data_IF_417391590518
#
_entry.id   IF_417391590518
#
_cell.length_a   1.000
_cell.length_b   1.000
_cell.length_c   1.000
_cell.angle_alpha   90.00
_cell.angle_beta   90.00
_cell.angle_gamma   90.00
#
_symmetry.space_group_name_H-M   'P 1'
#
loop_
_entity.id
_entity.type
_entity.pdbx_description
1 polymer ?
#
# COMPACT_ATOMS: atom_id res chain seq x y z
N UNK A 1 9.30 0.52 -36.99
CA UNK A 1 8.06 0.27 -36.55
C UNK A 1 7.45 -0.88 -36.24
N UNK A 2 7.34 -1.88 -37.23
CA UNK A 2 6.97 -2.87 -36.91
C UNK A 2 8.57 -3.90 -36.28
N UNK A 3 9.44 -3.78 -36.67
CA UNK A 3 10.79 -4.61 -36.15
C UNK A 3 10.47 -4.47 -34.63
N UNK A 4 10.91 -2.91 -34.24
CA UNK A 4 10.58 -2.28 -32.94
C UNK A 4 9.27 -2.67 -31.82
N UNK A 5 8.30 -2.51 -32.58
CA UNK A 5 7.03 -3.49 -31.53
C UNK A 5 7.53 -4.73 -31.33
N UNK A 6 7.74 -5.91 -32.22
CA UNK A 6 8.53 -7.25 -32.25
C UNK A 6 9.41 -7.08 -31.02
N UNK A 7 10.36 -6.44 -30.72
CA UNK A 7 11.54 -6.24 -29.52
C UNK A 7 11.23 -5.57 -28.29
N UNK A 8 9.69 -5.20 -28.50
CA UNK A 8 9.39 -4.31 -27.23
C UNK A 8 8.38 -5.48 -26.62
N UNK A 9 7.54 -6.37 -27.51
CA UNK A 9 6.57 -7.48 -26.87
C UNK A 9 7.21 -8.60 -26.50
N UNK A 10 8.56 -8.81 -26.86
CA UNK A 10 9.32 -10.34 -26.49
C UNK A 10 9.94 -9.76 -24.89
N UNK A 11 10.50 -8.24 -24.98
CA UNK A 11 11.13 -7.92 -23.94
C UNK A 11 9.85 -7.86 -22.80
N UNK A 12 8.77 -7.35 -22.96
CA UNK A 12 7.44 -7.40 -21.65
C UNK A 12 7.17 -9.20 -21.35
N UNK A 13 7.49 -9.85 -22.51
CA UNK A 13 6.95 -11.58 -22.27
C UNK A 13 8.00 -12.15 -21.47
N UNK A 14 9.21 -11.18 -21.31
CA UNK A 14 10.54 -11.79 -20.57
C UNK A 14 10.10 -11.61 -18.79
N UNK A 15 9.71 -10.04 -18.49
CA UNK A 15 9.50 -9.79 -17.58
C UNK A 15 8.12 -10.41 -16.86
N UNK A 16 7.05 -10.69 -17.75
CA UNK A 16 6.00 -11.56 -17.12
C UNK A 16 6.66 -12.86 -16.81
N UNK A 17 7.67 -13.57 -17.29
CA UNK A 17 7.99 -15.09 -17.44
C UNK A 17 8.67 -14.70 -15.92
N UNK A 18 9.23 -13.99 -15.73
CA UNK A 18 10.46 -13.67 -14.53
C UNK A 18 9.41 -13.58 -13.50
N UNK A 19 8.38 -12.87 -13.58
CA UNK A 19 7.01 -12.42 -12.64
C UNK A 19 6.60 -14.10 -12.42
N UNK A 20 6.21 -14.87 -13.24
CA UNK A 20 6.03 -16.11 -12.50
C UNK A 20 6.95 -16.95 -11.83
N UNK A 21 7.58 -16.79 -11.89
CA UNK A 21 8.78 -17.25 -10.84
C UNK A 21 9.28 -16.33 -9.65
N UNK A 22 8.99 -15.38 -9.67
CA UNK A 22 9.81 -14.65 -8.58
C UNK A 22 8.16 -13.33 -8.41
N UNK A 23 8.10 -13.20 -7.45
CA UNK A 23 7.27 -11.73 -7.43
C UNK A 23 7.43 -10.70 -6.81
N UNK A 24 9.37 -10.91 -6.97
CA UNK A 24 9.98 -9.33 -6.11
C UNK A 24 9.88 -8.30 -6.62
N UNK A 25 9.57 -7.48 -5.59
CA UNK A 25 8.96 -5.58 -5.91
C UNK A 25 9.66 -5.39 -7.17
N UNK A 26 10.95 -5.23 -6.77
CA UNK A 26 12.27 -4.70 -8.01
C UNK A 26 11.73 -5.09 -9.40
N UNK A 27 11.29 -6.01 -9.90
CA UNK A 27 11.02 -6.73 -11.19
C UNK A 27 9.82 -6.10 -11.17
N UNK A 28 8.55 -5.82 -10.15
CA UNK A 28 7.58 -4.99 -10.79
C UNK A 28 8.10 -3.32 -11.43
N UNK A 29 9.10 -3.08 -11.09
CA UNK A 29 9.08 -1.81 -10.49
C UNK A 29 9.86 -1.53 -12.13
N UNK A 30 10.82 -2.52 -12.14
CA UNK A 30 11.27 -2.59 -13.38
C UNK A 30 10.55 -2.66 -15.43
N UNK A 31 9.60 -2.97 -14.96
CA UNK A 31 8.40 -3.41 -15.77
C UNK A 31 7.75 -1.84 -15.72
N UNK A 32 7.35 -1.23 -14.49
CA UNK A 32 6.63 -0.40 -15.09
C UNK A 32 7.27 0.97 -15.76
N UNK A 33 8.78 0.85 -15.11
CA UNK A 33 9.76 1.96 -16.13
C UNK A 33 9.81 1.93 -17.07
N UNK A 34 9.77 -0.10 -17.68
CA UNK A 34 10.06 -0.07 -19.18
C UNK A 34 8.69 0.48 -19.59
N UNK A 35 7.52 -0.03 -19.46
CA UNK A 35 6.57 0.54 -20.03
C UNK A 35 6.55 2.11 -20.37
N UNK A 36 6.71 2.27 -19.60
CA UNK A 36 7.09 4.06 -19.16
C UNK A 36 7.98 4.62 -20.31
N UNK A 37 8.99 3.64 -20.80
CA UNK A 37 10.24 4.02 -21.35
C UNK A 37 9.71 3.76 -23.18
N UNK A 38 8.98 3.22 -23.17
CA UNK A 38 8.63 2.78 -24.66
C UNK A 38 7.68 4.20 -25.50
N UNK A 39 7.68 5.00 -24.16
CA UNK A 39 7.12 6.37 -24.81
C UNK A 39 6.30 6.81 -25.74
N UNK A 40 4.91 5.41 -26.18
CA UNK A 40 3.79 5.52 -26.60
C UNK A 40 3.00 6.33 -25.98
N UNK A 41 1.65 6.83 -26.85
CA UNK A 41 0.35 7.51 -26.09
C UNK A 41 -0.29 6.51 -24.57
N UNK A 42 -0.02 5.24 -24.81
CA UNK A 42 -0.59 4.65 -23.58
C UNK A 42 0.54 4.27 -22.54
N UNK A 43 1.76 4.87 -22.42
CA UNK A 43 3.29 4.35 -21.86
C UNK A 43 2.09 4.99 -20.27
N UNK A 44 2.21 5.44 -19.56
CA UNK A 44 1.67 6.47 -18.86
C UNK A 44 0.55 5.12 -17.94
N UNK A 45 -0.77 4.44 -18.64
CA UNK A 45 -1.84 3.65 -18.42
C UNK A 45 -1.26 2.50 -18.24
N UNK A 46 0.04 1.94 -19.27
CA UNK A 46 0.24 0.58 -19.14
C UNK A 46 1.21 0.33 -18.31
N UNK A 47 2.09 1.74 -17.54
CA UNK A 47 3.28 1.96 -16.61
C UNK A 47 2.25 1.58 -15.22
N UNK A 48 1.05 2.25 -15.53
CA UNK A 48 -0.23 2.64 -14.06
C UNK A 48 -0.41 1.13 -13.98
N UNK A 49 -1.25 0.17 -14.86
CA UNK A 49 -1.63 -1.13 -14.84
C UNK A 49 -1.01 -2.09 -14.15
N UNK A 50 0.57 -2.35 -14.26
CA UNK A 50 1.76 -2.82 -13.96
C UNK A 50 1.33 -2.37 -12.10
N UNK A 51 1.99 -0.88 -11.83
CA UNK A 51 1.80 -0.93 -10.51
C UNK A 51 0.36 -1.17 -9.90
N UNK A 52 -0.87 -1.10 -10.20
CA UNK A 52 -2.02 -1.95 -9.57
C UNK A 52 -1.73 -3.51 -9.67
N UNK A 53 -1.62 -3.67 -10.56
CA UNK A 53 -1.10 -5.62 -10.79
C UNK A 53 -0.01 -5.68 -9.70
N UNK A 54 1.01 -5.03 -9.84
CA UNK A 54 1.97 -5.39 -8.32
C UNK A 54 1.34 -5.25 -7.24
N UNK A 55 0.71 -4.14 -6.45
CA UNK A 55 0.07 -4.10 -5.62
C UNK A 55 -0.87 -5.04 -5.31
N UNK A 56 -1.96 -5.61 -5.77
CA UNK A 56 -2.90 -6.64 -5.92
C UNK A 56 -1.75 -8.33 -5.36
N UNK A 57 -0.81 -8.65 -6.32
CA UNK A 57 -0.20 -9.93 -5.87
C UNK A 57 0.80 -9.52 -4.98
N UNK A 58 1.26 -8.45 -4.12
CA UNK A 58 2.27 -8.07 -3.05
C UNK A 58 1.47 -8.06 -1.64
N UNK A 59 -0.17 -7.87 -1.65
CA UNK A 59 -0.89 -7.82 -0.75
C UNK A 59 -0.33 -9.10 0.23
N UNK A 60 0.02 -10.47 0.00
CA UNK A 60 -0.02 -11.50 0.86
C UNK A 60 1.45 -11.69 1.09
N UNK A 61 2.78 -10.87 0.24
CA UNK A 61 3.77 -10.75 0.45
C UNK A 61 4.60 -9.98 1.72
N UNK A 62 5.97 -9.50 1.79
CA UNK A 62 6.44 -8.72 2.83
C UNK A 62 6.03 -7.67 2.19
N UNK A 63 5.72 -6.80 3.44
CA UNK A 63 4.96 -5.48 3.90
C UNK A 63 6.49 -4.43 3.26
N UNK A 64 7.80 -4.72 3.44
CA UNK A 64 8.45 -3.76 3.26
C UNK A 64 8.82 -3.94 1.50
N UNK A 65 8.23 -4.61 0.51
CA UNK A 65 8.08 -5.00 -0.56
C UNK A 65 7.09 -4.10 -0.71
N UNK A 66 6.16 -4.04 -0.50
CA UNK A 66 4.48 -3.35 -0.90
C UNK A 66 4.97 -2.17 -0.92
N UNK A 67 5.48 -1.75 0.19
CA UNK A 67 5.67 -0.40 0.71
C UNK A 67 6.24 0.29 -0.45
N UNK A 68 7.57 -0.26 -0.65
CA UNK A 68 8.52 0.27 -1.92
C UNK A 68 7.81 0.45 -2.90
N UNK A 69 6.65 -0.51 -3.61
CA UNK A 69 6.04 -0.43 -4.48
C UNK A 69 5.16 0.83 -4.72
N UNK A 70 4.77 0.97 -3.31
CA UNK A 70 3.79 2.46 -3.68
C UNK A 70 4.32 3.52 -3.42
N UNK A 71 5.62 3.38 -2.69
CA UNK A 71 6.63 4.49 -3.36
C UNK A 71 7.22 4.60 -4.11
N UNK A 72 7.06 3.95 -5.02
CA UNK A 72 7.91 3.82 -6.47
C UNK A 72 6.80 4.27 -7.02
N UNK A 73 5.34 3.79 -6.72
CA UNK A 73 4.00 4.55 -7.67
C UNK A 73 3.28 5.73 -7.81
N UNK A 74 4.15 6.21 -6.26
CA UNK A 74 3.79 7.56 -5.82
C UNK A 74 4.93 8.46 -6.91
N UNK A 75 6.15 8.36 -6.58
CA UNK A 75 7.16 8.93 -7.92
C UNK A 75 6.44 9.30 -8.89
N UNK A 76 6.30 8.01 -9.79
CA UNK A 76 5.54 7.92 -10.36
C UNK A 76 4.37 8.82 -10.93
N UNK A 77 3.61 8.84 -10.16
CA UNK A 77 2.01 9.85 -9.99
C UNK A 77 2.23 11.14 -10.05
N UNK A 78 3.46 11.98 -9.22
CA UNK A 78 3.88 12.78 -9.00
C UNK A 78 4.56 12.75 -10.60
N UNK A 79 5.32 11.85 -10.85
CA UNK A 79 5.99 12.70 -12.37
C UNK A 79 5.01 13.06 -13.54
N UNK A 80 4.13 12.05 -13.48
CA UNK A 80 3.53 11.37 -15.15
C UNK A 80 2.14 11.19 -15.10
N UNK A 81 1.11 11.70 -13.64
CA UNK A 81 0.16 11.62 -12.95
C UNK A 81 -0.93 12.70 -13.36
N UNK A 82 -1.47 12.76 -11.83
CA UNK A 82 -2.65 14.04 -11.62
C UNK A 82 -2.59 14.21 -10.22
N UNK A 83 -3.12 15.06 -9.22
CA UNK A 83 -3.34 15.51 -8.32
C UNK A 83 -4.37 14.01 -7.58
N UNK A 84 -5.22 13.56 -8.48
CA UNK A 84 -6.19 12.39 -8.02
C UNK A 84 -5.58 11.28 -7.82
N UNK A 85 -4.69 11.17 -9.10
CA UNK A 85 -4.34 9.78 -8.93
C UNK A 85 -3.03 9.44 -7.53
N UNK A 86 -2.43 10.97 -7.05
CA UNK A 86 -1.50 10.78 -6.36
C UNK A 86 -2.03 10.63 -5.13
N UNK A 87 -3.38 11.04 -4.71
CA UNK A 87 -4.17 11.10 -3.72
C UNK A 87 -5.24 9.45 -3.61
N UNK A 88 -4.78 8.88 -4.68
CA UNK A 88 -4.88 7.63 -4.65
C UNK A 88 -4.39 6.41 -4.29
N UNK A 89 -2.89 6.93 -4.26
CA UNK A 89 -1.56 6.39 -4.34
C UNK A 89 -1.49 6.74 -2.70
N UNK A 90 -1.94 7.70 -2.12
CA UNK A 90 -1.40 7.84 -0.93
C UNK A 90 -2.42 7.06 0.40
N UNK A 91 -3.64 7.29 -0.21
CA UNK A 91 -4.85 6.50 0.71
C UNK A 91 -4.30 5.21 1.15
N UNK A 92 -3.64 4.11 -0.06
CA UNK A 92 -3.04 3.15 0.17
C UNK A 92 -1.74 2.68 1.04
N UNK A 93 -1.16 4.14 1.23
CA UNK A 93 0.16 4.01 2.14
C UNK A 93 -0.38 3.44 3.38
N UNK A 94 1.05 2.43 4.17
CA UNK A 94 0.80 2.43 5.58
C UNK A 94 1.27 3.27 6.06
N UNK A 95 0.53 2.62 7.44
CA UNK A 95 1.16 2.94 8.73
C UNK A 95 1.99 2.35 9.38
N UNK A 96 3.32 3.16 9.59
CA UNK A 96 3.91 2.80 10.55
C UNK A 96 4.09 2.19 11.93
N UNK A 97 4.06 1.50 12.67
CA UNK A 97 3.71 1.24 14.11
C UNK A 97 5.02 0.58 14.56
N UNK A 98 5.37 0.67 16.20
CA UNK A 98 6.31 -0.33 16.60
C UNK A 98 5.51 -1.19 17.36
N UNK A 99 5.88 -2.16 17.36
CA UNK A 99 5.53 -3.80 17.87
C UNK A 99 6.77 -4.11 18.40
N UNK A 100 6.50 -5.31 19.84
CA UNK A 100 7.24 -6.03 20.77
C UNK A 100 6.85 -7.56 20.25
N UNK A 101 8.03 -7.78 20.10
CA UNK A 101 7.87 -9.86 19.92
C UNK A 101 9.07 -10.17 21.09
N UNK A 102 8.26 -11.31 21.75
CA UNK A 102 9.52 -12.20 22.04
C UNK A 102 10.43 -12.53 22.09
N UNK A 103 12.13 -12.50 22.16
CA UNK A 103 13.29 -13.18 21.62
C UNK A 103 12.97 -14.73 22.21
N UNK A 104 13.34 -15.42 21.36
CA UNK A 104 14.18 -17.21 22.19
C UNK A 104 15.55 -16.89 21.57
N UNK A 105 16.11 -17.33 22.46
CA UNK A 105 17.34 -18.02 22.30
C UNK A 105 17.15 -19.43 21.66
N UNK A 106 18.65 -19.58 20.98
CA UNK A 106 18.78 -21.12 20.57
C UNK A 106 18.51 -22.59 21.02
N UNK A 107 18.29 -22.03 22.60
CA UNK A 107 17.62 -22.94 23.43
C UNK A 107 16.65 -23.48 23.82
N UNK A 108 16.28 -21.88 23.22
CA UNK A 108 14.25 -22.20 23.55
C UNK A 108 14.30 -21.44 24.83
N UNK A 109 15.16 -20.71 25.51
CA UNK A 109 14.80 -19.37 26.48
C UNK A 109 14.65 -18.51 26.17
N UNK A 110 13.53 -18.12 27.01
CA UNK A 110 12.81 -16.47 26.90
C UNK A 110 14.25 -15.48 26.98
N UNK A 111 14.80 -14.63 26.13
CA UNK A 111 15.49 -13.76 25.86
C UNK A 111 15.46 -12.54 26.02
N UNK A 112 13.76 -12.34 26.16
CA UNK A 112 13.37 -10.63 26.17
C UNK A 112 12.37 -10.33 25.19
N UNK A 113 12.24 -9.03 25.23
CA UNK A 113 11.46 -8.45 24.41
C UNK A 113 12.18 -7.55 23.20
N UNK A 114 12.05 -7.90 21.61
CA UNK A 114 12.79 -7.06 20.82
C UNK A 114 11.60 -6.32 19.83
N UNK A 115 11.74 -4.28 19.83
CA UNK A 115 10.89 -3.82 19.12
C UNK A 115 11.23 -3.65 17.69
N UNK A 116 10.44 -4.21 17.23
CA UNK A 116 10.50 -4.15 15.80
C UNK A 116 9.15 -3.32 15.14
N UNK A 117 9.44 -2.27 13.90
CA UNK A 117 8.52 -1.76 13.20
C UNK A 117 7.71 -2.82 12.23
N UNK A 118 6.19 -2.66 11.97
CA UNK A 118 5.40 -3.19 11.12
C UNK A 118 4.14 -2.43 10.46
N UNK A 119 4.33 -2.69 9.48
CA UNK A 119 3.49 -1.90 8.66
C UNK A 119 1.78 -2.41 8.80
N UNK A 120 0.98 -1.27 8.76
CA UNK A 120 -0.56 -1.70 8.62
C UNK A 120 -0.97 -0.59 7.50
N UNK A 121 -1.32 -1.63 6.33
CA UNK A 121 -2.06 -1.18 4.91
C UNK A 121 -3.58 -1.01 5.69
N UNK A 122 -3.80 0.47 5.10
CA UNK A 122 -5.61 0.76 5.32
C UNK A 122 -6.47 0.00 4.56
N UNK A 123 -6.36 -0.54 3.44
CA UNK A 123 -6.94 -2.11 3.15
C UNK A 123 -7.27 -3.26 3.74
N UNK A 124 -5.96 -3.47 4.63
CA UNK A 124 -5.90 -4.85 5.17
C UNK A 124 -6.58 -4.36 6.79
N UNK A 125 -6.42 -3.24 7.39
CA UNK A 125 -7.44 -3.02 8.70
C UNK A 125 -8.66 -2.88 8.44
N UNK A 126 -9.41 -2.81 7.29
CA UNK A 126 -10.85 -3.15 6.90
C UNK A 126 -11.89 -4.71 6.64
N UNK A 127 -10.30 -5.32 6.73
CA UNK A 127 -10.56 -6.60 6.31
C UNK A 127 -11.11 -7.36 7.90
N UNK A 128 -10.49 -7.13 9.13
CA UNK A 128 -10.57 -7.33 10.38
C UNK A 128 -11.49 -7.17 11.17
N UNK A 129 -12.51 -8.05 11.37
CA UNK A 129 -13.46 -7.76 11.87
C UNK A 129 -13.74 -7.10 13.66
N UNK A 130 -12.47 -7.55 13.85
CA UNK A 130 -12.50 -6.64 15.50
C UNK A 130 -12.16 -5.40 15.55
N UNK A 131 -11.73 -4.82 14.31
CA UNK A 131 -11.36 -2.85 14.49
C UNK A 131 -12.91 -2.66 13.85
N UNK A 132 -13.77 -3.40 13.43
CA UNK A 132 -14.83 -2.55 12.74
C UNK A 132 -15.80 -1.90 14.68
N UNK A 133 -15.59 -2.99 15.09
CA UNK A 133 -16.37 -3.14 16.36
C UNK A 133 -15.50 -2.28 17.53
N UNK A 134 -14.35 -1.73 17.34
CA UNK A 134 -13.71 -0.68 17.96
C UNK A 134 -13.51 0.60 17.53
N UNK A 135 -13.78 0.57 15.93
CA UNK A 135 -14.30 1.86 15.41
C UNK A 135 -15.73 2.37 15.72
N UNK A 136 -16.54 1.00 15.93
CA UNK A 136 -17.93 1.81 16.09
C UNK A 136 -17.57 2.22 17.64
N UNK A 137 -17.27 1.37 18.62
CA UNK A 137 -17.41 2.06 19.61
C UNK A 137 -16.26 3.26 20.34
N UNK A 138 -15.75 3.92 19.14
CA UNK A 138 -14.95 5.27 19.24
C UNK A 138 -16.16 5.98 18.55
N UNK A 139 -16.77 5.97 17.63
CA UNK A 139 -18.04 6.54 17.33
C UNK A 139 -19.25 6.77 17.94
N UNK A 140 -19.32 5.83 18.98
CA UNK A 140 -20.13 5.81 19.91
C UNK A 140 -20.17 6.71 20.94
N UNK A 141 -18.64 6.63 21.63
CA UNK A 141 -18.28 7.67 22.59
C UNK A 141 -18.43 8.86 22.54
N UNK A 142 -17.71 9.45 20.65
CA UNK A 142 -17.59 10.46 20.11
C UNK A 142 -19.25 11.09 20.20
N UNK A 143 -20.22 10.74 19.69
CA UNK A 143 -21.49 10.83 19.72
C UNK A 143 -22.40 11.33 21.09
N UNK A 144 -21.78 10.37 22.06
CA UNK A 144 -21.82 10.37 23.45
C UNK A 144 -21.31 12.08 24.25
N UNK A 145 -20.17 12.15 23.14
CA UNK A 145 -19.73 13.53 24.05
C UNK A 145 -20.79 14.57 23.16
N UNK A 146 -20.65 14.56 21.92
CA UNK A 146 -21.40 15.40 21.31
C UNK A 146 -22.97 16.02 21.70
N UNK A 147 -23.42 14.57 22.10
CA UNK A 147 -24.65 14.86 22.82
C UNK A 147 -24.69 15.79 24.00
N UNK A 148 -23.75 15.44 24.81
CA UNK A 148 -23.46 15.89 26.31
C UNK A 148 -23.13 17.82 26.10
N UNK A 149 -21.98 17.53 25.08
CA UNK A 149 -21.78 18.90 24.76
C UNK A 149 -23.13 20.11 24.06
N UNK A 150 -24.10 19.32 23.42
CA UNK A 150 -24.66 19.91 22.63
C UNK A 150 -26.02 20.30 24.14
N UNK A 151 -26.31 19.73 25.38
CA UNK A 151 -26.81 19.96 26.46
C UNK A 151 -26.47 20.80 27.25
N UNK A 152 -25.41 20.76 26.76
CA UNK A 152 -24.41 21.89 28.04
C UNK A 152 -24.96 23.50 27.30
N UNK A 153 -24.23 23.22 25.69
CA UNK A 153 -24.93 24.74 25.46
C UNK A 153 -26.48 24.86 25.33
N UNK A 154 -27.44 24.43 26.13
CA UNK A 154 -28.30 24.60 26.08
C UNK A 154 -29.21 25.11 27.35
N UNK A 155 -28.56 24.50 28.28
CA UNK A 155 -28.48 24.99 29.63
C UNK A 155 -28.38 26.83 29.87
N UNK A 156 -26.93 26.76 29.53
CA UNK A 156 -26.08 28.48 29.70
C UNK A 156 -27.23 29.43 28.63
N UNK A 157 -28.18 29.42 28.26
CA UNK A 157 -29.17 29.67 27.22
C UNK A 157 -30.32 30.49 27.49
N UNK A 158 -30.55 30.29 28.72
CA UNK A 158 -32.04 29.99 29.15
C UNK A 158 -31.77 30.91 30.93
#
# INVERSE_FOLDING_TARGET
>A
FEVELGETDRARELYYRLLERTQHVKVWLSLSQFELSIADENSTTKARRVFEKANEQLRNQDKEERLMLLEGWKVFEIEHGDEESINKVNQKMPKRIKKRRKVETADGTEAGWEEYFDYIFPEDESARPNLKLLAMAKMWKKKKEDETEVSKDVEDDE
#
